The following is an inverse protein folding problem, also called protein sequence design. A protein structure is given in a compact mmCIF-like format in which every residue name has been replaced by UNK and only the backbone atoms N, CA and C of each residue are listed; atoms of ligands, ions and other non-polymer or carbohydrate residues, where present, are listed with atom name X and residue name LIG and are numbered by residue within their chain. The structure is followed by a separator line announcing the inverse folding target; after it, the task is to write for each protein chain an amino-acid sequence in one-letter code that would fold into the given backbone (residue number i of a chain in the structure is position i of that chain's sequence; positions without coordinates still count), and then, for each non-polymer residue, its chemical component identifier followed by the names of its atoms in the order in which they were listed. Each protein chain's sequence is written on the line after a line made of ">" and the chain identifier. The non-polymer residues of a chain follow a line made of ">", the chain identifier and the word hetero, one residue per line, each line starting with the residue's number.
data_IF_665674919865
#
_entry.id   IF_665674919865
#
_cell.length_a   1.000
_cell.length_b   1.000
_cell.length_c   1.000
_cell.angle_alpha   90.00
_cell.angle_beta   90.00
_cell.angle_gamma   90.00
#
_symmetry.space_group_name_H-M   'P 1'
#
loop_
_entity.id
_entity.type
_entity.pdbx_description
1 polymer ?
#
# COMPACT_ATOMS: atom_id res chain seq x y z
N UNK A 1 -63.51 -4.33 -42.90
CA UNK A 1 -61.84 -4.34 -42.39
C UNK A 1 -61.93 -5.66 -41.09
N UNK A 2 -61.21 -6.70 -41.34
CA UNK A 2 -61.59 -7.86 -40.14
C UNK A 2 -60.72 -7.15 -39.15
N UNK A 3 -61.16 -7.80 -37.94
CA UNK A 3 -60.32 -6.76 -36.55
C UNK A 3 -58.94 -7.05 -36.29
N UNK A 4 -59.28 -8.32 -36.81
CA UNK A 4 -57.66 -9.13 -36.72
C UNK A 4 -56.69 -8.51 -37.77
N UNK A 5 -57.00 -7.73 -38.81
CA UNK A 5 -56.15 -6.86 -39.61
C UNK A 5 -55.54 -5.84 -39.11
N UNK A 6 -56.48 -4.86 -37.87
CA UNK A 6 -56.73 -3.93 -37.18
C UNK A 6 -55.86 -4.01 -36.11
N UNK A 7 -55.94 -5.38 -35.51
CA UNK A 7 -54.63 -5.33 -34.51
C UNK A 7 -53.24 -5.69 -34.90
N UNK A 8 -53.21 -6.30 -36.34
CA UNK A 8 -51.58 -6.50 -36.63
C UNK A 8 -51.34 -5.52 -36.85
N UNK A 9 -51.47 -4.36 -37.87
CA UNK A 9 -51.08 -2.96 -37.84
C UNK A 9 -51.02 -2.04 -36.98
N UNK A 10 -51.76 -1.78 -35.76
CA UNK A 10 -51.83 -1.48 -34.44
C UNK A 10 -50.23 -2.23 -33.98
N UNK A 11 -50.01 -3.55 -33.59
CA UNK A 11 -48.75 -3.77 -32.83
C UNK A 11 -48.07 -3.51 -33.74
N UNK A 12 -47.86 -3.70 -35.32
CA UNK A 12 -46.68 -3.30 -35.77
C UNK A 12 -46.37 -1.63 -36.33
N UNK A 13 -47.32 -0.78 -35.87
CA UNK A 13 -47.16 0.22 -35.70
C UNK A 13 -46.17 0.97 -34.28
N UNK A 14 -46.95 -0.04 -32.88
CA UNK A 14 -46.32 0.14 -31.59
C UNK A 14 -44.60 -0.26 -31.38
N UNK A 15 -44.36 -1.47 -32.35
CA UNK A 15 -43.10 -1.96 -32.76
C UNK A 15 -42.49 -0.73 -33.03
N UNK A 16 -42.85 -0.45 -34.55
CA UNK A 16 -42.21 0.69 -35.74
C UNK A 16 -41.80 1.76 -34.41
N UNK A 17 -42.77 2.35 -33.44
CA UNK A 17 -42.34 3.58 -32.66
C UNK A 17 -41.67 2.69 -31.54
N UNK A 18 -41.58 2.26 -30.69
CA UNK A 18 -40.83 1.58 -30.06
C UNK A 18 -39.38 1.46 -30.16
N UNK A 19 -38.91 1.28 -31.79
CA UNK A 19 -37.64 1.19 -32.38
C UNK A 19 -37.23 1.98 -32.46
N UNK A 20 -38.02 3.11 -33.00
CA UNK A 20 -37.42 4.62 -33.66
C UNK A 20 -37.23 5.51 -32.11
N UNK A 21 -37.63 4.88 -30.70
CA UNK A 21 -37.39 5.56 -29.72
C UNK A 21 -36.08 4.87 -28.90
N UNK A 22 -36.09 3.33 -29.51
CA UNK A 22 -34.61 2.92 -29.18
C UNK A 22 -33.66 3.32 -29.79
N UNK A 23 -33.61 3.73 -30.97
CA UNK A 23 -32.74 4.38 -31.89
C UNK A 23 -32.79 5.86 -31.75
N UNK A 24 -33.82 6.51 -31.23
CA UNK A 24 -33.75 8.12 -30.92
C UNK A 24 -33.07 7.83 -29.32
N UNK A 25 -32.77 7.04 -28.56
CA UNK A 25 -32.63 6.90 -27.29
C UNK A 25 -30.78 6.71 -27.80
N UNK A 26 -30.38 5.50 -28.46
CA UNK A 26 -29.09 5.52 -28.79
C UNK A 26 -28.56 7.12 -29.50
N UNK A 27 -29.41 7.36 -29.86
CA UNK A 27 -28.92 9.24 -30.39
C UNK A 27 -29.12 9.70 -29.75
N UNK A 28 -29.01 10.03 -28.47
CA UNK A 28 -28.61 10.68 -27.52
C UNK A 28 -27.13 11.65 -27.97
N UNK A 29 -27.55 12.45 -28.77
CA UNK A 29 -27.13 13.28 -29.23
C UNK A 29 -25.02 13.52 -29.30
N UNK A 30 -24.58 13.09 -30.10
CA UNK A 30 -23.47 13.28 -30.74
C UNK A 30 -23.44 14.59 -30.97
N UNK A 31 -23.45 15.66 -29.85
CA UNK A 31 -23.05 17.12 -30.04
C UNK A 31 -21.64 16.80 -30.63
N UNK A 32 -21.64 18.07 -31.37
CA UNK A 32 -20.19 17.75 -31.97
C UNK A 32 -18.79 18.42 -30.85
N UNK A 33 -18.17 17.33 -30.73
CA UNK A 33 -17.68 17.69 -29.40
C UNK A 33 -16.24 18.27 -29.77
N UNK A 34 -16.67 19.69 -29.25
CA UNK A 34 -15.56 20.56 -29.49
C UNK A 34 -14.09 20.69 -28.59
N UNK A 35 -13.20 20.80 -29.51
CA UNK A 35 -11.66 20.72 -28.79
C UNK A 35 -11.88 21.99 -27.11
N UNK A 36 -11.41 22.07 -26.22
CA UNK A 36 -11.96 22.49 -24.84
C UNK A 36 -13.39 22.05 -23.63
N UNK A 37 -14.31 21.58 -24.43
CA UNK A 37 -15.41 20.92 -24.06
C UNK A 37 -15.07 20.14 -22.84
N UNK A 38 -15.93 19.79 -21.77
CA UNK A 38 -15.42 18.63 -20.85
C UNK A 38 -16.10 17.65 -21.50
N UNK A 39 -15.55 16.75 -21.17
CA UNK A 39 -15.50 14.97 -21.18
C UNK A 39 -16.62 14.53 -20.64
N UNK A 40 -16.93 15.03 -19.02
CA UNK A 40 -18.42 14.54 -18.29
C UNK A 40 -18.61 15.68 -18.25
N UNK A 41 -19.75 16.52 -18.75
CA UNK A 41 -20.54 17.06 -19.17
C UNK A 41 -21.34 17.23 -17.69
N UNK A 42 -21.58 18.44 -16.90
CA UNK A 42 -22.06 18.84 -15.89
C UNK A 42 -21.79 18.32 -14.23
N UNK A 43 -20.65 17.18 -14.36
CA UNK A 43 -19.81 16.36 -13.00
C UNK A 43 -19.44 17.30 -12.04
N UNK A 44 -18.32 18.47 -12.41
CA UNK A 44 -18.29 19.91 -11.75
C UNK A 44 -19.32 19.86 -10.79
N UNK A 45 -20.35 20.72 -11.10
CA UNK A 45 -21.72 21.11 -10.87
C UNK A 45 -22.29 20.20 -9.63
N UNK A 46 -21.88 18.76 -10.16
CA UNK A 46 -22.59 17.59 -9.78
C UNK A 46 -22.03 17.17 -8.38
N UNK A 47 -20.53 17.73 -8.77
CA UNK A 47 -19.55 16.51 -7.49
C UNK A 47 -19.96 16.62 -5.73
N UNK A 48 -20.44 17.42 -5.44
CA UNK A 48 -21.28 17.14 -4.49
C UNK A 48 -22.28 16.32 -3.84
N UNK A 49 -22.70 15.74 -5.17
CA UNK A 49 -23.99 15.20 -5.07
C UNK A 49 -23.47 13.46 -5.05
N UNK A 50 -22.56 13.32 -5.76
CA UNK A 50 -21.54 12.12 -5.77
C UNK A 50 -21.96 11.02 -4.44
N UNK A 51 -22.60 10.19 -4.95
CA UNK A 51 -22.62 8.82 -4.07
C UNK A 51 -22.03 7.90 -3.63
N UNK A 52 -21.13 7.12 -4.83
CA UNK A 52 -20.55 6.55 -5.14
C UNK A 52 -19.90 6.68 -6.54
N UNK A 53 -18.28 6.13 -6.15
CA UNK A 53 -17.48 5.85 -7.73
C UNK A 53 -17.67 4.18 -7.67
N UNK A 54 -17.36 3.69 -9.44
CA UNK A 54 -17.12 2.49 -9.23
C UNK A 54 -15.74 2.65 -10.33
N UNK A 55 -14.85 1.53 -9.97
CA UNK A 55 -13.40 1.29 -10.98
C UNK A 55 -13.81 0.10 -11.18
N UNK A 56 -13.34 -0.66 -12.57
CA UNK A 56 -13.35 -1.92 -12.76
C UNK A 56 -12.34 -2.15 -13.92
N UNK A 57 -11.70 -3.40 -13.96
CA UNK A 57 -10.87 -3.69 -15.49
C UNK A 57 -11.39 -5.18 -15.77
N UNK A 58 -10.85 -5.54 -16.65
CA UNK A 58 -10.88 -6.29 -17.55
C UNK A 58 -10.83 -7.79 -17.15
N UNK A 59 -10.07 -7.50 -16.21
CA UNK A 59 -9.44 -9.11 -15.58
C UNK A 59 -10.10 -9.50 -14.07
N UNK A 60 -11.51 -8.34 -13.92
CA UNK A 60 -12.41 -8.25 -12.84
C UNK A 60 -11.77 -7.85 -11.72
N UNK A 61 -10.67 -7.14 -11.56
CA UNK A 61 -10.28 -6.28 -10.56
C UNK A 61 -11.27 -4.98 -10.72
N UNK A 62 -11.95 -4.36 -9.01
CA UNK A 62 -12.53 -3.91 -8.99
C UNK A 62 -12.68 -3.20 -7.65
N UNK A 63 -13.06 -1.97 -7.47
CA UNK A 63 -13.30 -1.23 -5.94
C UNK A 63 -14.38 -0.09 -6.78
N UNK A 64 -15.00 -0.55 -5.35
CA UNK A 64 -16.69 0.47 -5.27
C UNK A 64 -16.08 1.26 -3.93
N UNK A 65 -16.10 2.85 -4.29
CA UNK A 65 -15.77 3.79 -2.91
C UNK A 65 -17.30 4.16 -3.09
N UNK A 66 -17.82 4.58 -1.74
CA UNK A 66 -19.21 4.71 -1.45
C UNK A 66 -19.17 6.08 -0.33
N UNK A 67 -19.96 7.10 -0.71
CA UNK A 67 -19.92 7.97 0.37
C UNK A 67 -20.92 7.96 1.33
N UNK A 68 -20.40 7.43 2.64
CA UNK A 68 -21.51 7.26 4.10
C UNK A 68 -21.19 9.11 4.96
N UNK A 69 -22.09 8.54 5.80
CA UNK A 69 -22.31 9.59 6.87
C UNK A 69 -20.98 10.09 7.39
N UNK A 70 -19.76 9.43 7.56
CA UNK A 70 -18.51 9.46 8.24
C UNK A 70 -17.38 9.62 7.29
N UNK A 71 -17.99 9.99 5.98
CA UNK A 71 -16.96 10.17 4.57
C UNK A 71 -16.80 9.06 3.59
N UNK A 72 -16.41 9.17 2.98
CA UNK A 72 -15.90 7.77 1.99
C UNK A 72 -15.44 6.65 2.65
N UNK A 73 -16.24 5.37 1.92
CA UNK A 73 -15.67 3.96 2.28
C UNK A 73 -15.52 2.94 0.96
N UNK A 74 -14.24 2.27 1.36
CA UNK A 74 -13.87 1.36 0.15
C UNK A 74 -14.64 -0.17 0.52
N UNK A 75 -15.62 -0.47 -0.28
CA UNK A 75 -16.80 -1.01 -0.26
C UNK A 75 -16.25 -2.67 -0.20
N UNK A 76 -15.10 -3.14 -0.97
CA UNK A 76 -15.10 -4.24 -1.09
C UNK A 76 -13.97 -4.61 0.32
N UNK A 77 -13.84 -3.93 1.35
CA UNK A 77 -12.95 -3.55 2.58
C UNK A 77 -13.63 -3.41 3.75
N UNK A 78 -14.82 -2.66 3.48
CA UNK A 78 -15.55 -1.92 4.25
C UNK A 78 -15.11 -1.10 5.70
N UNK A 79 -14.35 -0.45 4.87
CA UNK A 79 -13.11 0.70 5.41
C UNK A 79 -12.61 2.15 4.98
N UNK A 80 -12.74 3.04 5.71
CA UNK A 80 -12.06 4.34 5.14
C UNK A 80 -11.84 4.31 4.30
N UNK A 81 -11.95 5.08 3.19
CA UNK A 81 -11.35 5.93 1.95
C UNK A 81 -10.49 7.02 2.22
N UNK A 82 -9.26 6.94 1.37
CA UNK A 82 -8.77 8.64 1.93
C UNK A 82 -9.09 9.28 0.47
N UNK A 83 -9.95 9.74 1.65
CA UNK A 83 -10.39 11.13 1.21
C UNK A 83 -10.12 12.36 0.06
N UNK A 84 -8.39 12.60 0.44
CA UNK A 84 -8.22 13.42 -0.42
C UNK A 84 -7.75 12.62 -2.07
N UNK A 85 -7.50 11.70 -1.65
CA UNK A 85 -7.48 11.01 -3.00
C UNK A 85 -8.88 10.64 -4.06
N UNK A 86 -10.10 10.32 -2.92
CA UNK A 86 -11.32 10.33 -3.40
C UNK A 86 -11.86 11.91 -4.37
N UNK A 87 -11.61 13.24 -3.61
CA UNK A 87 -11.71 14.38 -4.13
C UNK A 87 -11.39 14.50 -5.24
N UNK A 88 -9.47 14.55 -4.99
CA UNK A 88 -8.85 14.09 -6.11
C UNK A 88 -9.42 13.96 -7.37
N UNK A 89 -9.78 13.10 -7.06
CA UNK A 89 -10.09 11.87 -8.50
C UNK A 89 -11.42 12.63 -9.32
N UNK A 90 -11.97 13.14 -8.31
CA UNK A 90 -13.64 13.84 -8.42
C UNK A 90 -13.44 15.41 -9.41
N UNK A 91 -12.42 15.99 -8.66
CA UNK A 91 -12.03 17.20 -9.36
C UNK A 91 -11.53 17.16 -10.84
N UNK A 92 -10.25 15.98 -11.26
CA UNK A 92 -9.25 15.77 -12.07
C UNK A 92 -10.59 15.34 -13.21
N UNK A 93 -11.63 14.14 -12.94
CA UNK A 93 -12.85 14.06 -13.99
C UNK A 93 -13.89 14.91 -14.36
N UNK A 94 -13.98 15.90 -13.27
CA UNK A 94 -14.84 17.25 -13.59
C UNK A 94 -14.61 18.36 -14.38
N UNK A 95 -13.00 18.34 -14.59
CA UNK A 95 -11.79 19.19 -15.15
C UNK A 95 -11.60 18.56 -16.35
N UNK A 96 -12.41 17.53 -16.71
CA UNK A 96 -11.48 16.49 -17.88
C UNK A 96 -11.74 17.35 -19.00
N UNK A 97 -11.11 17.76 -19.69
CA UNK A 97 -11.59 18.64 -20.71
C UNK A 97 -11.09 17.29 -22.57
N UNK A 98 -11.48 17.89 -23.19
CA UNK A 98 -11.36 17.09 -24.56
C UNK A 98 -10.61 18.19 -25.46
N UNK A 99 -9.09 17.36 -25.25
CA UNK A 99 -8.04 17.99 -26.15
C UNK A 99 -7.77 17.89 -27.92
N UNK A 100 -8.29 16.15 -28.32
CA UNK A 100 -8.62 16.23 -29.52
C UNK A 100 -9.60 14.74 -30.01
N UNK A 101 -10.14 14.85 -30.62
CA UNK A 101 -10.65 13.82 -31.24
C UNK A 101 -9.59 12.44 -31.93
N UNK A 102 -10.16 11.51 -31.56
CA UNK A 102 -9.31 10.22 -31.90
C UNK A 102 -10.21 9.16 -32.96
N UNK A 103 -10.20 8.03 -32.67
CA UNK A 103 -10.62 6.93 -33.66
C UNK A 103 -12.37 7.01 -33.42
N UNK A 104 -13.27 6.45 -33.99
CA UNK A 104 -14.11 5.94 -33.98
C UNK A 104 -14.58 4.87 -34.21
N UNK A 105 -13.51 4.23 -34.83
CA UNK A 105 -13.24 2.79 -35.38
C UNK A 105 -13.07 1.67 -34.13
N UNK A 106 -14.03 0.80 -33.73
CA UNK A 106 -13.80 0.04 -32.50
C UNK A 106 -12.52 -1.38 -32.42
N UNK A 107 -12.20 -1.15 -33.71
CA UNK A 107 -10.98 -2.13 -34.03
C UNK A 107 -9.60 -1.61 -33.61
N UNK A 108 -9.78 -0.15 -33.75
CA UNK A 108 -9.10 0.77 -32.83
C UNK A 108 -8.62 1.20 -31.46
N UNK A 109 -9.77 0.75 -30.44
CA UNK A 109 -9.95 0.96 -29.34
C UNK A 109 -8.51 0.27 -28.38
N UNK A 110 -8.45 -0.80 -28.97
CA UNK A 110 -7.15 -1.97 -28.15
C UNK A 110 -5.91 -0.91 -28.35
N UNK A 111 -5.85 -0.47 -28.68
CA UNK A 111 -4.13 0.59 -29.11
C UNK A 111 -4.24 1.78 -28.51
N UNK A 112 -5.74 2.20 -28.13
CA UNK A 112 -5.24 3.11 -27.29
C UNK A 112 -5.63 2.69 -25.78
N UNK A 113 -6.50 1.72 -25.52
CA UNK A 113 -6.85 1.09 -24.04
C UNK A 113 -8.49 1.34 -24.04
N UNK A 114 -9.31 1.82 -24.75
CA UNK A 114 -10.50 2.48 -24.38
C UNK A 114 -11.62 1.83 -24.83
N UNK A 115 -11.33 0.06 -24.86
CA UNK A 115 -12.23 -0.84 -25.44
C UNK A 115 -13.11 -1.15 -23.88
N UNK A 116 -14.28 -1.26 -24.36
CA UNK A 116 -14.86 -2.08 -23.14
C UNK A 116 -14.55 -2.89 -22.22
N UNK A 117 -14.41 -2.54 -20.98
CA UNK A 117 -13.99 -3.91 -19.67
C UNK A 117 -14.83 -5.22 -19.59
N UNK A 118 -15.92 -5.55 -20.45
CA UNK A 118 -16.32 -6.88 -20.46
C UNK A 118 -15.24 -8.04 -21.11
N UNK A 119 -14.14 -7.91 -21.80
CA UNK A 119 -13.27 -8.88 -21.93
C UNK A 119 -11.90 -8.70 -20.81
N UNK A 120 -11.56 -9.68 -20.33
CA UNK A 120 -10.10 -10.04 -19.74
C UNK A 120 -8.77 -9.50 -20.52
N UNK A 121 -9.25 -9.09 -21.43
CA UNK A 121 -8.17 -8.68 -22.79
C UNK A 121 -7.63 -6.93 -22.26
N UNK A 122 -9.27 -6.53 -21.70
CA UNK A 122 -9.12 -5.22 -22.38
C UNK A 122 -8.28 -4.10 -21.33
N UNK A 123 -7.39 -3.38 -21.61
CA UNK A 123 -6.36 -2.64 -20.78
C UNK A 123 -6.83 -1.54 -19.99
N UNK A 124 -7.73 -0.75 -20.44
CA UNK A 124 -8.84 -0.07 -19.96
C UNK A 124 -9.29 -0.06 -18.07
N UNK A 125 -9.42 0.98 -17.88
CA UNK A 125 -10.49 0.96 -16.39
C UNK A 125 -11.42 2.15 -16.62
N UNK A 126 -12.35 1.60 -16.41
CA UNK A 126 -13.62 1.80 -16.54
C UNK A 126 -14.37 2.70 -14.68
N UNK A 127 -14.85 4.26 -15.33
CA UNK A 127 -14.68 4.39 -14.08
C UNK A 127 -16.69 4.94 -14.17
N UNK A 128 -17.31 4.71 -12.86
CA UNK A 128 -18.37 5.16 -13.07
C UNK A 128 -18.66 6.12 -11.78
N UNK A 129 -19.07 7.39 -12.15
CA UNK A 129 -20.02 8.07 -11.21
C UNK A 129 -20.79 8.29 -11.09
N UNK A 130 -21.44 8.54 -9.68
CA UNK A 130 -22.77 7.95 -9.35
C UNK A 130 -23.27 9.06 -8.35
N UNK A 131 -24.37 9.94 -8.78
CA UNK A 131 -25.39 10.90 -8.44
C UNK A 131 -26.93 10.26 -8.52
N UNK A 132 -27.83 10.42 -7.20
CA UNK A 132 -29.17 10.71 -7.91
C UNK A 132 -29.61 11.12 -8.79
N UNK A 133 -29.43 11.88 -9.45
CA UNK A 133 -29.96 12.76 -10.67
C UNK A 133 -29.20 12.06 -11.92
N UNK A 134 -28.19 11.54 -12.01
CA UNK A 134 -26.86 10.89 -12.86
C UNK A 134 -25.89 9.76 -13.08
N UNK A 135 -25.53 9.30 -13.98
CA UNK A 135 -24.59 8.46 -13.52
C UNK A 135 -23.42 8.97 -15.17
N UNK A 136 -22.33 9.09 -14.66
CA UNK A 136 -21.40 9.02 -15.80
C UNK A 136 -20.50 7.96 -15.60
N UNK A 137 -20.52 7.37 -16.90
CA UNK A 137 -19.45 6.20 -17.25
C UNK A 137 -18.30 6.72 -18.40
N UNK A 138 -16.80 6.39 -17.83
CA UNK A 138 -15.99 6.93 -18.69
C UNK A 138 -15.22 5.67 -18.82
N UNK A 139 -14.27 5.30 -19.60
CA UNK A 139 -13.33 4.35 -19.84
C UNK A 139 -11.56 5.01 -20.06
N UNK A 140 -11.22 4.95 -19.17
CA UNK A 140 -10.01 5.61 -19.15
C UNK A 140 -8.75 5.12 -19.60
N UNK A 141 -8.22 5.05 -20.92
CA UNK A 141 -6.76 4.37 -21.45
C UNK A 141 -5.67 4.59 -21.01
N UNK A 142 -4.74 4.54 -21.98
CA UNK A 142 -2.77 4.37 -21.42
C UNK A 142 -3.37 6.35 -21.29
N UNK A 143 -2.00 6.50 -21.15
CA UNK A 143 -1.16 7.49 -21.20
C UNK A 143 -0.96 8.06 -22.62
N UNK A 144 -0.78 9.58 -22.58
CA UNK A 144 -0.83 9.68 -23.83
C UNK A 144 0.80 10.43 -23.89
N UNK A 145 1.07 11.48 -22.70
CA UNK A 145 1.79 12.37 -22.40
C UNK A 145 1.43 12.14 -20.50
N UNK A 146 2.67 12.68 -19.97
CA UNK A 146 2.33 13.48 -18.92
C UNK A 146 1.38 14.32 -18.19
N UNK A 147 0.98 14.53 -18.97
CA UNK A 147 -0.57 15.75 -18.89
C UNK A 147 -1.95 15.10 -19.60
N UNK A 148 -1.82 13.92 -20.61
CA UNK A 148 -2.93 13.85 -20.94
C UNK A 148 -2.99 12.18 -21.08
N UNK A 149 -4.27 11.37 -21.45
CA UNK A 149 -4.36 10.21 -21.41
C UNK A 149 -5.44 10.36 -22.36
N UNK A 150 -5.95 9.08 -23.07
CA UNK A 150 -6.83 8.07 -24.00
C UNK A 150 -8.27 8.32 -23.22
N UNK A 151 -9.31 8.50 -23.75
CA UNK A 151 -10.43 8.07 -23.13
C UNK A 151 -11.66 8.19 -24.11
N UNK A 152 -12.97 7.42 -23.22
CA UNK A 152 -13.91 6.89 -24.17
C UNK A 152 -14.93 6.64 -23.52
N UNK A 153 -15.93 7.96 -23.64
CA UNK A 153 -17.43 7.97 -22.78
C UNK A 153 -18.14 6.66 -22.89
N UNK A 154 -18.58 5.86 -22.21
CA UNK A 154 -19.03 4.29 -22.27
C UNK A 154 -20.09 4.71 -23.12
N UNK A 155 -20.03 3.58 -24.13
CA UNK A 155 -21.22 3.54 -25.31
C UNK A 155 -21.08 4.19 -26.79
N UNK A 156 -20.09 5.48 -26.36
CA UNK A 156 -19.92 6.53 -27.30
C UNK A 156 -19.08 6.08 -28.17
N UNK A 157 -19.02 6.15 -29.78
CA UNK A 157 -18.21 5.38 -30.43
C UNK A 157 -16.46 6.89 -30.73
N UNK A 158 -17.16 7.62 -30.22
CA UNK A 158 -15.75 8.82 -30.39
C UNK A 158 -15.40 8.35 -29.20
N UNK A 159 -13.64 8.00 -29.38
CA UNK A 159 -12.53 8.03 -28.34
C UNK A 159 -11.57 9.74 -28.59
N UNK A 160 -11.59 9.88 -27.04
CA UNK A 160 -10.56 11.28 -27.31
C UNK A 160 -9.11 11.26 -26.78
N UNK A 161 -8.63 12.34 -26.56
CA UNK A 161 -7.35 12.31 -26.00
C UNK A 161 -7.65 13.60 -24.98
N UNK A 162 -7.42 13.31 -24.02
CA UNK A 162 -8.13 14.35 -22.70
C UNK A 162 -6.86 14.38 -21.77
N UNK A 163 -7.59 15.82 -21.09
CA UNK A 163 -6.13 16.42 -19.88
C UNK A 163 -7.51 16.98 -19.00
N UNK A 164 -6.98 17.09 -17.29
CA UNK A 164 -5.32 16.28 -16.98
C UNK A 164 -5.60 14.73 -16.96
N UNK A 165 -4.26 14.51 -17.21
CA UNK A 165 -3.86 12.75 -16.61
C UNK A 165 -4.55 12.47 -15.76
N UNK A 166 -5.55 11.37 -15.82
CA UNK A 166 -5.88 10.89 -14.63
C UNK A 166 -5.27 9.60 -13.96
N UNK A 167 -5.27 9.56 -13.20
CA UNK A 167 -4.74 8.58 -12.13
C UNK A 167 -5.49 7.70 -11.55
N UNK A 168 -6.33 6.63 -12.17
CA UNK A 168 -7.36 5.52 -11.84
C UNK A 168 -6.64 4.44 -11.37
N UNK A 169 -7.41 3.65 -10.11
CA UNK A 169 -6.73 2.36 -9.56
C UNK A 169 -8.25 1.29 -9.32
N UNK A 170 -7.93 0.39 -10.17
CA UNK A 170 -9.13 -0.53 -9.69
C UNK A 170 -8.95 -1.61 -8.32
N UNK A 171 -7.79 -1.41 -7.79
CA UNK A 171 -7.59 -2.22 -6.44
C UNK A 171 -7.58 -1.57 -5.77
N UNK A 172 -8.46 -2.48 -4.56
CA UNK A 172 -9.30 -1.52 -3.34
C UNK A 172 -8.35 -0.91 -2.21
N UNK A 173 -6.56 -1.57 -2.28
CA UNK A 173 -6.08 -1.24 -1.36
C UNK A 173 -5.49 -0.48 -1.71
N UNK A 174 -5.56 0.37 -3.33
CA UNK A 174 -5.06 2.01 -2.88
C UNK A 174 -5.76 2.81 -2.82
N UNK A 175 -7.17 2.66 -2.48
CA UNK A 175 -7.70 4.00 -2.19
C UNK A 175 -7.75 3.85 -0.14
N UNK A 176 -7.66 3.06 0.01
CA UNK A 176 -7.60 2.59 1.64
C UNK A 176 -7.07 4.02 2.85
N UNK A 177 -7.72 4.72 3.46
CA UNK A 177 -7.16 5.37 4.54
C UNK A 177 -6.11 4.75 5.46
N UNK A 178 -5.01 4.38 5.13
CA UNK A 178 -3.75 3.65 5.62
C UNK A 178 -3.94 3.97 6.95
N UNK A 179 -3.94 5.29 7.91
CA UNK A 179 -3.41 5.44 9.49
C UNK A 179 -4.03 4.57 10.01
N UNK A 180 -3.32 4.14 10.99
CA UNK A 180 -3.82 2.94 11.83
C UNK A 180 -3.84 3.70 13.11
N UNK A 181 -2.37 3.94 14.11
CA UNK A 181 -1.68 4.91 14.89
C UNK A 181 -0.59 5.48 14.59
N UNK A 182 -0.74 6.56 15.47
CA UNK A 182 0.50 7.68 15.07
C UNK A 182 1.34 7.87 17.41
N UNK A 183 1.49 6.56 17.87
CA UNK A 183 2.09 6.73 19.31
C UNK A 183 3.52 6.75 19.60
N UNK A 184 3.49 8.23 19.88
CA UNK A 184 4.95 9.03 20.03
C UNK A 184 6.04 8.37 20.84
N UNK A 185 7.21 7.93 20.49
CA UNK A 185 8.09 6.80 21.76
C UNK A 185 8.33 7.72 22.62
N UNK A 186 8.64 8.73 23.07
CA UNK A 186 8.53 9.64 24.03
C UNK A 186 7.25 9.25 24.74
N UNK A 187 6.39 9.06 24.35
CA UNK A 187 5.15 8.62 25.56
C UNK A 187 5.14 7.44 26.36
N UNK A 188 5.97 6.25 25.59
CA UNK A 188 6.25 4.92 25.72
C UNK A 188 7.17 4.81 27.08
N UNK A 189 6.56 4.35 28.31
CA UNK A 189 7.00 4.06 29.25
C UNK A 189 7.23 2.71 29.33
N UNK A 190 6.65 1.43 29.09
CA UNK A 190 7.22 -0.13 28.80
C UNK A 190 6.63 -0.55 27.92
N UNK A 191 7.05 -1.73 27.23
CA UNK A 191 6.75 -2.14 26.02
C UNK A 191 6.91 -3.84 26.92
N UNK A 192 5.61 -4.49 26.90
CA UNK A 192 5.89 -5.60 27.11
C UNK A 192 5.98 -7.08 25.82
N UNK A 193 6.63 -7.48 25.54
CA UNK A 193 6.93 -8.44 24.49
C UNK A 193 6.81 -10.01 24.68
N UNK A 194 5.61 -10.87 24.23
CA UNK A 194 5.27 -12.36 23.79
C UNK A 194 5.40 -12.42 22.37
N UNK A 195 6.63 -13.19 22.47
CA UNK A 195 6.68 -13.37 21.07
C UNK A 195 5.88 -14.70 21.28
N UNK A 196 5.69 -15.00 19.53
CA UNK A 196 4.91 -16.53 19.16
C UNK A 196 5.66 -17.98 19.41
N UNK A 197 7.24 -17.23 19.64
CA UNK A 197 8.08 -18.57 19.60
C UNK A 197 9.25 -17.67 20.46
N UNK A 198 10.08 -18.27 21.46
CA UNK A 198 10.83 -17.67 21.82
C UNK A 198 10.55 -17.27 23.35
N UNK A 199 11.49 -16.30 24.35
CA UNK A 199 11.33 -16.10 25.85
C UNK A 199 10.57 -14.44 25.54
N UNK A 200 9.80 -14.86 26.94
CA UNK A 200 9.00 -13.29 26.99
C UNK A 200 10.11 -12.49 27.54
N UNK A 201 10.06 -10.91 27.28
CA UNK A 201 11.02 -9.62 27.59
C UNK A 201 10.27 -8.86 27.47
N UNK A 202 10.30 -7.61 28.60
CA UNK A 202 10.31 -6.73 28.92
C UNK A 202 11.02 -5.09 28.67
N UNK A 203 10.71 -4.14 27.63
CA UNK A 203 11.17 -3.17 27.44
C UNK A 203 11.34 -2.04 28.66
N UNK A 204 11.91 -1.39 29.65
CA UNK A 204 11.35 -0.36 30.54
C UNK A 204 12.61 0.86 30.45
N UNK A 205 11.79 2.20 30.60
CA UNK A 205 12.12 3.52 30.92
C UNK A 205 11.58 3.96 32.03
N UNK A 206 12.38 4.19 33.44
CA UNK A 206 11.40 4.70 34.47
C UNK A 206 11.21 6.36 34.70
N UNK A 207 11.77 6.76 33.13
CA UNK A 207 11.49 8.33 33.20
C UNK A 207 11.89 8.34 31.79
N UNK A 208 10.58 10.27 30.86
CA UNK A 208 10.48 9.82 29.81
C UNK A 208 11.92 10.83 29.59
N UNK A 209 12.91 11.35 29.90
CA UNK A 209 13.78 11.97 29.79
C UNK A 209 14.94 11.09 29.46
N UNK A 210 14.73 9.45 29.89
CA UNK A 210 15.78 8.25 30.04
C UNK A 210 15.83 8.19 28.10
N UNK A 211 16.92 8.16 27.10
CA UNK A 211 16.98 7.55 25.90
C UNK A 211 16.65 6.54 25.59
N UNK A 212 17.09 5.94 26.47
CA UNK A 212 17.04 4.17 26.42
C UNK A 212 16.51 3.32 27.41
N UNK A 213 15.89 2.27 26.93
CA UNK A 213 15.08 1.41 27.24
C UNK A 213 15.98 0.14 28.20
N UNK A 214 15.95 0.05 29.19
CA UNK A 214 16.24 -1.13 30.23
C UNK A 214 15.47 -2.60 29.49
N UNK A 215 16.08 -3.65 29.40
CA UNK A 215 15.53 -4.70 29.13
C UNK A 215 16.00 -6.08 29.95
N UNK A 216 14.31 -6.68 30.54
CA UNK A 216 14.66 -7.85 31.21
C UNK A 216 13.73 -8.79 30.87
N UNK A 217 13.54 -9.66 30.99
CA UNK A 217 14.88 -10.62 31.73
C UNK A 217 16.04 -10.76 30.79
N UNK A 218 17.10 -11.02 31.08
CA UNK A 218 18.31 -11.23 30.23
C UNK A 218 18.95 -12.68 30.00
N UNK A 219 19.19 -13.59 29.25
CA UNK A 219 19.45 -14.49 29.30
C UNK A 219 20.98 -14.56 30.26
N UNK A 220 21.23 -15.55 30.88
CA UNK A 220 22.27 -16.01 31.75
C UNK A 220 23.78 -15.22 31.27
N UNK A 221 24.69 -14.61 31.44
CA UNK A 221 25.70 -14.06 30.74
C UNK A 221 25.85 -13.39 29.49
N UNK A 222 24.19 -12.96 29.00
CA UNK A 222 24.02 -11.93 27.88
C UNK A 222 23.87 -10.81 28.08
N UNK A 223 24.31 -9.87 27.31
CA UNK A 223 24.03 -8.67 27.55
C UNK A 223 23.76 -7.79 26.14
N UNK A 224 23.10 -7.07 26.14
CA UNK A 224 22.88 -6.42 25.12
C UNK A 224 23.90 -5.63 24.15
N UNK A 225 23.63 -5.51 22.92
CA UNK A 225 24.28 -5.16 21.69
C UNK A 225 25.04 -3.96 22.11
N UNK A 226 23.86 -3.20 22.37
CA UNK A 226 24.19 -1.68 22.85
C UNK A 226 23.17 -0.99 23.95
N UNK A 227 23.54 0.25 24.19
CA UNK A 227 22.12 0.79 25.08
C UNK A 227 21.56 1.07 24.39
N UNK A 228 20.95 1.48 23.18
CA UNK A 228 19.75 1.53 22.68
C UNK A 228 19.13 0.85 21.44
N UNK A 229 19.64 -0.52 21.95
CA UNK A 229 19.22 -1.22 20.49
C UNK A 229 17.80 -1.68 21.00
N UNK A 230 17.35 -1.29 21.52
CA UNK A 230 15.67 -1.67 22.50
C UNK A 230 14.93 -0.79 21.85
N UNK A 231 15.18 0.44 21.09
CA UNK A 231 14.46 2.12 21.52
C UNK A 231 13.56 1.25 20.03
N UNK A 232 14.05 0.87 19.27
CA UNK A 232 13.14 1.18 17.60
C UNK A 232 11.68 0.20 18.46
N UNK A 233 12.12 -0.93 18.78
CA UNK A 233 10.73 -1.46 19.36
C UNK A 233 9.89 -0.71 19.98
N UNK A 234 10.40 0.28 20.72
CA UNK A 234 8.88 1.45 21.41
C UNK A 234 8.62 2.31 20.65
N UNK A 235 9.43 2.16 19.48
CA UNK A 235 9.21 3.63 18.44
C UNK A 235 8.12 3.16 17.11
N UNK A 236 8.03 1.52 17.38
CA UNK A 236 7.36 0.92 16.01
C UNK A 236 5.91 1.37 15.65
N UNK A 237 4.85 1.45 17.16
CA UNK A 237 4.01 1.90 17.05
C UNK A 237 3.79 3.46 16.37
N UNK A 238 4.57 4.81 16.25
CA UNK A 238 4.80 5.63 15.45
C UNK A 238 4.23 5.57 14.32
N UNK A 239 3.29 6.44 13.25
CA UNK A 239 3.15 6.12 12.16
C UNK A 239 2.97 4.98 11.34
N UNK A 240 2.51 3.96 12.53
CA UNK A 240 1.81 2.56 11.65
C UNK A 240 1.12 2.94 10.80
N UNK A 241 1.32 2.02 9.62
CA UNK A 241 -0.05 2.35 8.42
C UNK A 241 -0.43 0.74 8.04
N UNK A 242 -1.21 0.57 7.58
CA UNK A 242 -1.47 -0.40 6.74
C UNK A 242 -1.54 -0.53 5.60
N UNK A 243 -0.80 -1.85 4.50
CA UNK A 243 -1.30 -2.69 3.29
C UNK A 243 -2.77 -2.62 3.09
N UNK A 244 -3.37 -3.49 3.90
CA UNK A 244 -4.56 -4.61 3.38
C UNK A 244 -5.28 -4.45 4.95
N UNK A 245 -6.65 -4.58 4.60
CA UNK A 245 -7.81 -4.84 5.69
C UNK A 245 -8.18 -6.10 5.43
N UNK A 246 -8.45 -6.52 6.50
CA UNK A 246 -9.92 -7.90 6.27
C UNK A 246 -10.84 -7.59 7.78
N UNK A 247 -12.05 -8.33 8.24
CA UNK A 247 -12.55 -8.35 9.39
C UNK A 247 -11.48 -9.68 10.07
N UNK A 248 -11.32 -9.37 11.64
CA UNK A 248 -10.80 -10.30 12.26
C UNK A 248 -11.58 -11.45 12.26
N UNK A 249 -11.07 -12.53 12.56
CA UNK A 249 -11.28 -14.20 12.35
C UNK A 249 -11.84 -14.07 14.07
N UNK A 250 -13.14 -15.02 14.00
CA UNK A 250 -13.68 -14.85 15.61
C UNK A 250 -13.30 -15.25 16.74
N UNK A 251 -11.69 -16.26 16.74
CA UNK A 251 -11.07 -16.27 17.46
C UNK A 251 -10.15 -15.68 17.47
N UNK A 252 -9.08 -15.57 18.39
CA UNK A 252 -7.91 -15.14 18.77
C UNK A 252 -7.21 -16.31 18.23
N UNK A 253 -5.80 -15.69 17.45
CA UNK A 253 -4.55 -17.08 17.13
C UNK A 253 -4.22 -17.10 18.53
N UNK A 254 -4.22 -18.54 19.18
CA UNK A 254 -3.09 -18.77 20.54
C UNK A 254 -1.78 -19.10 19.94
N UNK A 255 -0.86 -18.61 18.81
CA UNK A 255 -0.18 -18.68 18.35
C UNK A 255 0.40 -17.48 18.01
N UNK A 256 -0.09 -16.14 17.89
CA UNK A 256 0.18 -14.35 17.78
C UNK A 256 1.05 -14.35 18.44
N UNK A 257 1.95 -13.51 18.11
CA UNK A 257 3.05 -12.75 19.33
C UNK A 257 2.00 -11.38 19.89
N UNK A 258 2.54 -11.18 20.97
CA UNK A 258 1.74 -10.16 21.63
C UNK A 258 3.19 -8.68 22.30
N UNK A 259 2.52 -7.57 21.98
CA UNK A 259 3.22 -6.52 22.33
C UNK A 259 2.59 -5.50 23.10
N UNK A 260 2.73 -5.41 24.08
CA UNK A 260 2.04 -4.39 24.92
C UNK A 260 2.85 -2.83 25.49
N UNK A 261 2.54 -2.11 24.54
CA UNK A 261 2.66 -0.90 25.07
C UNK A 261 1.70 0.11 25.41
N UNK A 262 2.84 0.36 27.19
CA UNK A 262 2.56 1.10 27.86
C UNK A 262 2.85 3.00 27.78
N UNK A 263 2.14 3.40 28.17
CA UNK A 263 2.85 5.01 28.34
C UNK A 263 2.52 5.25 29.33
N UNK A 264 3.16 6.98 29.82
CA UNK A 264 3.13 7.21 30.48
C UNK A 264 2.04 8.47 31.24
N UNK A 265 1.02 8.62 30.11
CA UNK A 265 -0.24 8.84 30.15
C UNK A 265 -1.27 7.95 30.37
N UNK A 266 -1.20 6.90 30.81
CA UNK A 266 -2.15 5.83 31.33
C UNK A 266 -2.58 4.98 30.26
N UNK A 267 -2.60 5.39 28.73
CA UNK A 267 -2.67 4.86 27.39
C UNK A 267 -1.99 3.23 27.52
N UNK A 268 -2.36 2.36 27.21
CA UNK A 268 -2.14 0.63 26.80
C UNK A 268 -2.87 0.26 25.27
N UNK A 269 -2.09 -0.15 24.76
CA UNK A 269 -2.02 -0.44 23.13
C UNK A 269 -1.41 -2.06 23.26
N UNK A 270 -2.20 -2.77 22.97
CA UNK A 270 -1.89 -4.30 22.92
C UNK A 270 -2.12 -4.56 21.75
N UNK A 271 -1.21 -5.14 20.83
CA UNK A 271 -1.04 -5.32 19.16
C UNK A 271 -0.61 -7.14 19.33
N UNK A 272 -1.21 -7.50 18.86
CA UNK A 272 -1.06 -9.10 18.34
C UNK A 272 -0.80 -9.47 17.24
N UNK A 273 -0.17 -9.88 16.89
CA UNK A 273 0.86 -10.45 15.71
C UNK A 273 1.10 -11.48 15.06
N UNK A 274 0.48 -11.77 13.53
CA UNK A 274 0.62 -13.55 13.10
C UNK A 274 1.33 -13.15 11.54
N UNK A 275 2.16 -14.27 10.70
CA UNK A 275 2.25 -14.67 10.12
C UNK A 275 1.46 -15.38 8.99
N UNK A 276 0.76 -14.91 8.16
CA UNK A 276 -0.12 -15.60 7.23
C UNK A 276 0.73 -15.84 5.72
N UNK A 277 0.88 -16.98 5.46
CA UNK A 277 1.73 -16.94 4.44
C UNK A 277 2.84 -15.88 4.36
N UNK A 278 3.41 -15.28 3.36
CA UNK A 278 3.98 -13.78 3.04
C UNK A 278 3.47 -12.91 3.86
N UNK A 279 2.21 -12.25 4.27
CA UNK A 279 1.58 -11.48 4.97
C UNK A 279 1.99 -11.29 6.67
N UNK A 280 2.29 -10.04 6.93
CA UNK A 280 2.39 -9.57 8.44
C UNK A 280 1.10 -9.07 8.64
N UNK A 281 0.40 -10.02 9.57
CA UNK A 281 -1.42 -9.79 10.07
C UNK A 281 -1.06 -8.93 11.18
N UNK A 282 -1.96 -8.03 11.28
CA UNK A 282 -2.01 -7.57 12.79
C UNK A 282 -3.05 -7.05 13.87
N UNK A 283 -3.19 -7.23 14.58
CA UNK A 283 -4.64 -6.73 15.36
C UNK A 283 -4.09 -5.68 16.55
N UNK A 284 -5.31 -4.64 16.50
CA UNK A 284 -4.88 -3.73 17.86
C UNK A 284 -6.03 -3.33 18.81
N UNK A 285 -5.62 -2.89 20.00
CA UNK A 285 -6.52 -3.17 21.04
C UNK A 285 -6.13 -1.82 21.74
N UNK A 286 -6.92 -0.71 22.70
CA UNK A 286 -5.98 0.07 23.07
C UNK A 286 -7.33 -0.25 24.85
N UNK A 287 -6.73 0.24 25.74
CA UNK A 287 -6.97 0.20 27.37
C UNK A 287 -6.41 1.44 27.82
N UNK A 288 -7.45 2.01 28.59
CA UNK A 288 -7.09 3.68 29.32
C UNK A 288 -6.62 3.14 30.69
N UNK A 289 -5.63 3.22 31.86
CA UNK A 289 -5.61 3.11 33.04
C UNK A 289 -5.77 4.32 33.62
N UNK A 290 -5.78 5.57 32.76
CA UNK A 290 -6.23 7.07 33.55
C UNK A 290 -7.44 7.92 32.78
N UNK A 291 -7.72 8.95 33.26
CA UNK A 291 -8.90 9.16 32.44
C UNK A 291 -8.77 10.03 31.45
N UNK A 292 -7.59 10.68 31.48
CA UNK A 292 -7.09 11.78 30.10
C UNK A 292 -6.64 10.57 29.01
N UNK A 293 -6.50 9.46 28.87
CA UNK A 293 -6.31 8.43 28.01
C UNK A 293 -7.62 7.81 27.50
N UNK A 294 -8.78 7.99 28.35
CA UNK A 294 -9.87 7.42 28.39
C UNK A 294 -10.73 6.87 26.80
N UNK A 295 -10.90 8.92 26.18
CA UNK A 295 -10.97 9.35 25.06
C UNK A 295 -10.77 8.77 23.96
N UNK A 296 -9.13 8.65 23.70
CA UNK A 296 -8.29 8.45 22.86
C UNK A 296 -8.17 6.74 22.51
N UNK A 297 -8.04 5.93 23.90
CA UNK A 297 -8.63 4.66 23.85
C UNK A 297 -10.53 4.00 23.18
N UNK A 298 -10.88 4.91 23.60
CA UNK A 298 -12.18 4.87 23.02
C UNK A 298 -12.18 4.75 21.11
N UNK A 299 -11.74 6.38 21.07
CA UNK A 299 -11.32 6.21 19.23
C UNK A 299 -10.92 5.37 18.56
N UNK A 300 -9.22 5.09 19.07
CA UNK A 300 -8.86 3.59 18.88
C UNK A 300 -9.44 2.29 18.62
N UNK A 301 -10.53 2.00 19.56
CA UNK A 301 -11.41 0.89 19.00
C UNK A 301 -12.14 1.35 18.55
N UNK A 302 -13.30 1.98 18.24
CA UNK A 302 -14.51 2.36 17.45
C UNK A 302 -13.77 2.10 16.08
N UNK A 303 -12.28 2.62 15.68
CA UNK A 303 -11.94 2.28 14.69
C UNK A 303 -10.73 0.97 14.12
N UNK A 304 -10.32 0.54 15.16
CA UNK A 304 -9.25 -0.33 14.49
C UNK A 304 -10.47 -2.19 15.50
N UNK A 305 -11.46 -1.55 16.24
CA UNK A 305 -12.04 -2.70 16.90
C UNK A 305 -12.63 -4.06 15.65
N UNK A 306 -12.33 -5.39 15.44
CA UNK A 306 -13.10 -6.20 14.84
C UNK A 306 -11.95 -6.54 13.52
N UNK A 307 -11.05 -5.76 13.26
CA UNK A 307 -10.25 -5.32 11.87
C UNK A 307 -9.10 -6.15 12.07
N UNK A 308 -8.48 -7.05 11.40
CA UNK A 308 -7.06 -7.41 11.19
C UNK A 308 -6.37 -6.48 9.99
N UNK A 309 -5.11 -6.25 10.12
CA UNK A 309 -4.53 -5.26 9.11
C UNK A 309 -3.44 -6.37 8.69
N UNK A 310 -3.16 -6.41 7.42
CA UNK A 310 -2.20 -6.61 6.56
C UNK A 310 -1.39 -5.03 6.80
N UNK A 311 -0.13 -5.25 7.45
CA UNK A 311 0.95 -4.22 7.81
C UNK A 311 2.17 -4.31 7.07
N UNK A 312 3.16 -3.34 6.98
CA UNK A 312 4.35 -3.40 6.12
C UNK A 312 5.75 -4.49 7.38
N UNK A 313 5.98 -5.48 6.16
CA UNK A 313 7.37 -6.82 6.90
C UNK A 313 7.77 -5.81 7.84
N UNK A 314 8.68 -4.45 7.66
CA UNK A 314 9.29 -4.23 8.22
C UNK A 314 8.84 -3.82 9.93
N UNK A 315 7.41 -2.62 9.66
CA UNK A 315 7.15 -2.67 10.86
C UNK A 315 6.61 -3.64 11.68
N UNK A 316 5.62 -4.96 11.11
CA UNK A 316 5.77 -6.26 11.74
C UNK A 316 7.42 -6.79 12.85
N UNK A 317 8.65 -6.67 12.05
CA UNK A 317 9.62 -7.01 12.21
C UNK A 317 10.12 -6.29 13.60
N UNK A 318 10.11 -4.73 13.46
CA UNK A 318 10.30 -3.64 14.46
C UNK A 318 9.17 -4.36 15.68
N UNK A 319 7.99 -4.41 15.58
CA UNK A 319 7.23 -4.89 16.28
C UNK A 319 7.40 -5.83 17.16
N UNK A 320 7.85 -7.67 16.34
CA UNK A 320 7.57 -8.66 17.19
C UNK A 320 9.50 -9.13 17.34
N UNK A 321 9.92 -8.02 17.54
CA UNK A 321 11.55 -8.41 17.53
C UNK A 321 11.73 -9.71 18.74
N UNK A 322 12.55 -10.58 18.08
CA UNK A 322 13.21 -11.78 19.32
C UNK A 322 14.13 -11.39 19.88
N UNK A 323 14.18 -11.29 21.58
CA UNK A 323 14.82 -11.11 22.20
C UNK A 323 16.45 -11.17 21.83
N UNK A 324 16.83 -12.43 21.04
CA UNK A 324 18.27 -12.79 20.24
C UNK A 324 18.71 -11.59 19.52
N UNK A 325 18.43 -11.16 18.61
CA UNK A 325 18.65 -10.10 17.89
C UNK A 325 18.81 -8.73 18.98
N UNK A 326 18.49 -8.26 20.15
CA UNK A 326 18.97 -7.68 21.15
C UNK A 326 20.14 -7.90 21.47
N UNK A 327 20.87 -9.15 21.89
CA UNK A 327 21.65 -9.70 22.23
C UNK A 327 23.35 -9.12 21.79
N UNK A 328 24.36 -9.33 22.58
CA UNK A 328 26.00 -9.05 21.99
C UNK A 328 25.70 -10.72 20.76
N UNK A 329 26.04 -10.64 20.01
CA UNK A 329 26.30 -12.71 19.49
C UNK A 329 27.54 -12.76 20.50
N UNK A 330 27.22 -13.89 20.10
CA UNK A 330 28.00 -15.30 21.12
C UNK A 330 28.98 -14.91 20.47
N UNK A 331 30.44 -15.26 21.25
CA UNK A 331 31.97 -15.10 20.53
C UNK A 331 31.85 -16.73 20.00
N UNK A 332 32.63 -16.27 18.86
CA UNK A 332 33.29 -17.25 18.07
C UNK A 332 33.64 -17.93 18.78
N UNK A 333 34.04 -19.18 18.55
CA UNK A 333 34.46 -20.40 19.15
C UNK A 333 35.85 -20.27 18.46
N UNK A 334 36.90 -19.63 19.80
CA UNK A 334 38.25 -19.52 18.87
C UNK A 334 38.91 -20.58 18.30
N UNK A 335 39.39 -20.40 17.40
CA UNK A 335 40.45 -21.63 16.38
C UNK A 335 41.17 -21.90 17.09
N UNK A 336 41.33 -22.82 17.61
CA UNK A 336 42.46 -23.51 18.28
C UNK A 336 43.64 -23.68 17.56
N UNK A 337 44.51 -22.69 17.46
CA UNK A 337 45.68 -22.55 17.09
C UNK A 337 46.40 -23.62 16.69
N UNK A 338 46.06 -24.81 16.10
CA UNK A 338 47.42 -25.75 15.93
C UNK A 338 48.38 -25.61 15.52
N UNK A 339 49.43 -24.97 17.22
CA UNK A 339 50.72 -25.18 17.26
C UNK A 339 50.83 -26.06 17.11
N UNK A 340 51.27 -26.97 16.30
CA UNK A 340 51.96 -28.31 16.23
C UNK A 340 53.39 -28.31 16.34
N UNK A 341 53.97 -28.37 17.09
CA UNK A 341 55.49 -28.36 17.33
C UNK A 341 56.37 -29.85 16.35
N UNK A 342 56.69 -29.10 15.92
CA UNK A 342 57.87 -29.59 14.94
C UNK A 342 59.07 -30.10 15.85
N UNK A 343 59.47 -31.61 15.73
CA UNK A 343 60.84 -31.13 16.16
C UNK A 343 62.34 -30.53 15.45
N UNK A 344 63.15 -30.31 16.44
CA UNK A 344 64.45 -29.82 16.04
C UNK A 344 65.36 -30.66 15.36
N UNK A 345 65.67 -30.94 14.37
CA UNK A 345 66.91 -31.35 13.80
C UNK A 345 68.01 -30.98 13.89
N UNK A 346 68.85 -31.58 14.52
CA UNK A 346 70.34 -30.89 15.04
C UNK A 346 71.41 -30.54 13.43
N UNK A 347 72.04 -29.63 13.72
CA UNK A 347 73.04 -29.20 12.78
C UNK A 347 74.09 -28.50 13.60
N UNK A 348 75.34 -29.41 13.29
CA UNK A 348 76.93 -28.34 13.37
C UNK A 348 77.53 -29.72 13.00
N UNK A 349 79.22 -28.97 12.56
CA UNK A 349 79.36 -27.43 12.48
C UNK A 349 80.81 -27.71 11.06
N UNK A 350 81.39 -26.13 10.55
CA UNK A 350 81.76 -26.07 9.77
C UNK A 350 81.91 -25.14 8.89
N UNK A 351 82.63 -23.48 9.02
CA UNK A 351 83.49 -22.95 9.13
C UNK A 351 83.64 -22.42 7.89
N UNK A 352 84.20 -21.35 7.85
CA UNK A 352 84.75 -20.13 6.57
C UNK A 352 84.23 -19.65 5.71
N UNK A 353 84.16 -18.67 4.87
CA UNK A 353 84.78 -17.48 5.06
C UNK A 353 84.43 -16.56 3.54
N UNK A 354 84.72 -15.50 4.47
CA UNK A 354 84.94 -14.12 3.75
C UNK A 354 84.29 -13.28 2.70
N UNK A 355 83.91 -11.80 2.54
CA UNK A 355 84.69 -10.75 1.63
C UNK A 355 83.83 -10.45 0.51
N UNK A 356 83.72 -9.53 -0.28
CA UNK A 356 83.57 -8.40 -0.99
C UNK A 356 82.03 -8.64 -1.44
N UNK A 357 81.82 -7.19 -1.48
CA UNK A 357 81.40 -5.86 -2.08
C UNK A 357 81.11 -5.64 -3.66
N UNK A 358 80.36 -4.99 -3.75
CA UNK A 358 79.69 -4.24 -5.05
C UNK A 358 79.39 -4.86 -6.01
N UNK A 359 78.39 -4.29 -6.56
CA UNK A 359 77.91 -2.75 -7.07
C UNK A 359 76.65 -2.94 -8.44
N UNK A 360 76.20 -1.70 -8.09
CA UNK A 360 75.65 -1.14 -9.28
C UNK A 360 74.10 -1.99 -9.99
N UNK A 361 73.00 -1.34 -10.06
CA UNK A 361 72.77 -0.60 -11.73
C UNK A 361 71.11 -0.71 -11.46
N UNK A 362 70.16 0.14 -11.64
CA UNK A 362 69.40 0.14 -12.14
C UNK A 362 68.89 0.51 -13.84
N UNK A 363 68.11 0.15 -14.97
CA UNK A 363 67.55 1.69 -15.52
C UNK A 363 65.78 1.06 -15.14
N UNK A 364 65.38 1.69 -15.21
CA UNK A 364 64.33 2.80 -15.75
C UNK A 364 63.67 2.51 -17.36
N UNK A 365 63.14 3.34 -17.66
CA UNK A 365 62.36 3.81 -19.09
C UNK A 365 61.18 2.74 -19.42
N UNK A 366 60.53 3.29 -19.69
CA UNK A 366 59.51 4.69 -20.41
C UNK A 366 57.79 4.07 -21.15
N UNK A 367 57.21 5.01 -20.87
CA UNK A 367 55.94 5.58 -21.37
C UNK A 367 55.56 4.60 -22.83
N UNK A 368 53.99 5.48 -23.16
CA UNK A 368 53.09 6.00 -23.60
C UNK A 368 51.74 5.37 -23.85
N UNK A 369 50.75 5.75 -23.37
CA UNK A 369 49.35 6.20 -23.86
C UNK A 369 48.72 5.94 -24.89
N UNK A 370 47.60 6.21 -25.43
CA UNK A 370 46.36 5.60 -25.30
C UNK A 370 45.28 5.61 -26.51
N UNK A 371 44.23 4.96 -26.60
CA UNK A 371 43.25 5.49 -27.72
C UNK A 371 42.24 4.74 -27.07
#
# INVERSE_FOLDING_TARGET
>A
MNARRVGVLLVAGLAIIGFAMWIASQRHLERATLTGDLVLADLERSVNAVTAIALRKGDGTHVTLKKEAAGWSVGEREWPADASKVRKLLLDLGALNIVEEKTRLAANFPQLGVEDVSSPQASGTRVEVVSPARTWALIVGKSSSAKSGYVRVAGAAQSLLAAPLLTVDADPKGWLDRSLIDLAPDRVRQVEEKPATGPSFNLTRDKKEQADFSVSPLPKGRELSSAGVANPIASALSSLTLDDVARAGSSPDPKAAHALYRTFDGLEVEVAGRKGGTRSLASLRARSTAKETEAEAGKLNARLGGWEFEIPDYKYGAIFRPLDELLKKPPEPEKKAARAAAPRKAATPGKTGKAGASDKATPDKDTATPQ
#
